data_IF_967781744727
#
_entry.id   IF_967781744727
#
_cell.length_a   1.000
_cell.length_b   1.000
_cell.length_c   1.000
_cell.angle_alpha   90.00
_cell.angle_beta   90.00
_cell.angle_gamma   90.00
#
_symmetry.space_group_name_H-M   'P 1'
#
loop_
_entity.id
_entity.type
_entity.pdbx_description
1 polymer ?
#
# COMPACT_ATOMS: atom_id res chain seq x y z
N UNK A 1 6.70 -13.67 23.99
CA UNK A 1 6.98 -12.98 22.40
C UNK A 1 5.71 -12.06 21.83
N UNK A 2 5.59 -10.95 22.24
CA UNK A 2 3.83 -10.50 21.83
C UNK A 2 3.62 -10.77 20.44
N UNK A 3 2.33 -11.17 20.07
CA UNK A 3 1.82 -11.46 18.72
C UNK A 3 2.22 -9.62 18.37
N UNK A 4 2.57 -9.46 16.83
CA UNK A 4 2.65 -8.46 15.96
C UNK A 4 1.16 -8.11 15.78
N UNK A 5 0.72 -6.96 15.70
CA UNK A 5 -0.22 -6.66 15.12
C UNK A 5 -0.56 -6.49 14.14
N UNK A 6 -1.96 -6.23 13.96
CA UNK A 6 -2.46 -6.78 12.56
C UNK A 6 -1.84 -5.71 11.20
N UNK A 7 -1.68 -4.38 12.11
CA UNK A 7 -0.80 -3.23 10.88
C UNK A 7 0.59 -3.97 10.64
N UNK A 8 1.43 -4.21 11.68
CA UNK A 8 2.73 -4.86 11.67
C UNK A 8 2.78 -5.92 10.78
N UNK A 9 1.63 -6.60 10.58
CA UNK A 9 1.67 -7.79 9.83
C UNK A 9 1.41 -7.69 8.12
N UNK A 10 0.85 -6.54 8.08
CA UNK A 10 0.29 -6.27 6.65
C UNK A 10 1.29 -5.56 6.47
N UNK A 11 2.21 -4.95 6.54
CA UNK A 11 3.65 -4.38 6.16
C UNK A 11 4.92 -5.64 6.13
N UNK A 12 4.35 -6.26 6.68
CA UNK A 12 5.82 -7.50 7.09
C UNK A 12 5.35 -8.07 5.45
N UNK A 13 3.99 -8.60 5.03
CA UNK A 13 3.39 -9.07 4.03
C UNK A 13 3.88 -8.44 2.86
N UNK A 14 3.79 -6.96 2.52
CA UNK A 14 3.53 -6.04 1.57
C UNK A 14 5.14 -5.95 1.78
N UNK A 15 5.77 -5.91 2.40
CA UNK A 15 7.31 -5.68 1.78
C UNK A 15 8.00 -6.90 1.76
N UNK A 16 7.63 -7.85 1.64
CA UNK A 16 8.63 -9.11 0.76
C UNK A 16 8.34 -8.42 -1.03
N UNK A 17 9.17 -8.22 -1.58
CA UNK A 17 9.64 -7.77 -2.98
C UNK A 17 9.30 -8.75 -3.92
N UNK A 18 8.36 -8.69 -4.64
CA UNK A 18 8.09 -9.44 -6.26
C UNK A 18 9.64 -9.08 -6.99
N UNK A 19 9.98 -10.48 -7.93
CA UNK A 19 11.05 -10.47 -8.66
C UNK A 19 10.98 -9.41 -9.66
N UNK A 20 10.31 -8.43 -9.95
CA UNK A 20 10.54 -7.10 -10.76
C UNK A 20 10.68 -6.21 -9.65
N UNK A 21 10.14 -6.09 -8.34
CA UNK A 21 10.25 -5.09 -7.63
C UNK A 21 12.15 -5.19 -6.98
N UNK A 22 13.02 -6.26 -7.36
CA UNK A 22 14.20 -6.93 -7.01
C UNK A 22 14.84 -6.28 -7.80
N UNK A 23 14.37 -6.27 -9.43
CA UNK A 23 15.40 -6.14 -10.25
C UNK A 23 14.92 -4.41 -10.66
N UNK A 24 13.64 -3.54 -10.03
CA UNK A 24 13.64 -2.26 -10.04
C UNK A 24 14.72 -1.83 -8.98
N UNK A 25 14.97 -2.36 -7.53
CA UNK A 25 15.36 -2.20 -6.28
C UNK A 25 14.24 -1.74 -5.50
N UNK A 26 14.74 -1.69 -4.51
CA UNK A 26 14.00 -0.32 -3.27
C UNK A 26 14.99 -0.93 -2.06
N UNK A 27 15.10 0.55 -1.49
CA UNK A 27 16.35 1.09 -0.54
C UNK A 27 15.47 0.41 0.89
N UNK A 28 14.48 0.05 0.79
CA UNK A 28 13.53 0.05 2.25
C UNK A 28 12.11 -0.26 1.97
N UNK A 29 12.07 -1.66 1.76
CA UNK A 29 11.06 -2.39 1.28
C UNK A 29 9.59 -2.35 2.70
N UNK A 30 10.27 -1.84 3.74
CA UNK A 30 9.21 -2.20 5.11
C UNK A 30 8.59 -0.39 4.77
N UNK A 31 9.58 0.82 4.98
CA UNK A 31 8.99 1.71 4.65
C UNK A 31 7.84 1.89 3.73
N UNK A 32 8.45 2.25 2.21
CA UNK A 32 7.63 1.40 1.22
C UNK A 32 6.34 1.11 1.22
N UNK A 33 6.07 -0.51 1.93
CA UNK A 33 4.94 -1.18 2.44
C UNK A 33 4.21 0.02 3.46
N UNK A 34 4.49 0.56 4.15
CA UNK A 34 3.66 1.45 5.10
C UNK A 34 3.52 2.19 4.11
N UNK A 35 3.89 2.91 3.39
CA UNK A 35 3.19 4.09 2.37
C UNK A 35 2.32 3.55 1.52
N UNK A 36 2.74 2.59 1.07
CA UNK A 36 1.81 2.27 0.14
C UNK A 36 0.39 1.82 0.60
N UNK A 37 0.63 1.00 1.49
CA UNK A 37 -0.90 0.85 2.26
C UNK A 37 -1.77 1.60 3.19
N UNK A 38 -0.74 2.68 3.55
CA UNK A 38 -1.63 4.36 4.11
C UNK A 38 -2.12 4.92 2.93
N UNK A 39 -1.44 5.08 1.76
CA UNK A 39 -2.19 5.71 0.59
C UNK A 39 -3.41 4.81 -0.02
N UNK A 40 -3.24 3.45 0.13
CA UNK A 40 -4.22 2.30 0.00
C UNK A 40 -5.93 2.58 0.93
N UNK A 41 -5.74 2.81 1.93
CA UNK A 41 -6.78 2.92 3.29
C UNK A 41 -6.86 4.40 3.20
N UNK A 42 -6.67 5.40 2.94
CA UNK A 42 -6.99 6.70 2.47
C UNK A 42 -7.89 6.69 1.24
N UNK A 43 -7.53 5.53 0.10
CA UNK A 43 -8.60 5.78 -1.16
C UNK A 43 -9.46 4.80 -1.18
N UNK A 44 -9.48 3.72 -0.08
CA UNK A 44 -10.37 2.89 0.25
C UNK A 44 -11.64 3.74 0.82
N UNK A 45 -10.98 4.81 2.45
CA UNK A 45 -12.27 5.24 2.87
C UNK A 45 -12.64 6.19 2.27
N UNK A 46 -11.92 7.04 0.91
CA UNK A 46 -12.36 8.26 0.63
C UNK A 46 -12.79 7.80 -0.94
N UNK A 47 -13.50 6.75 -1.35
CA UNK A 47 -13.68 6.09 -2.85
C UNK A 47 -13.92 7.45 -3.98
N UNK A 48 -15.06 8.60 -3.21
CA UNK A 48 -15.47 9.31 -4.03
C UNK A 48 -14.52 10.26 -4.41
N UNK A 49 -13.66 10.25 -3.53
CA UNK A 49 -12.30 11.68 -4.12
C UNK A 49 -11.64 10.77 -5.23
N UNK A 50 -11.27 9.72 -5.33
CA UNK A 50 -10.97 9.18 -6.93
C UNK A 50 -11.87 9.17 -7.65
N UNK A 51 -13.12 8.85 -7.69
CA UNK A 51 -13.76 9.13 -8.37
C UNK A 51 -13.90 10.32 -9.33
N UNK A 52 -14.36 11.21 -8.10
CA UNK A 52 -14.08 12.92 -8.55
C UNK A 52 -13.34 12.90 -9.58
N UNK A 53 -11.74 12.02 -9.42
CA UNK A 53 -10.61 12.84 -10.35
C UNK A 53 -10.38 11.96 -11.37
N UNK A 54 -11.74 10.68 -11.86
CA UNK A 54 -11.37 9.96 -13.14
C UNK A 54 -12.12 10.19 -14.23
N UNK A 55 -11.15 10.24 -15.21
CA UNK A 55 -11.98 10.30 -16.39
C UNK A 55 -12.27 9.60 -16.66
N UNK A 56 -12.71 8.15 -16.05
CA UNK A 56 -13.16 6.78 -16.66
C UNK A 56 -14.31 6.51 -16.17
N UNK A 57 -14.86 7.43 -14.90
CA UNK A 57 -16.01 7.38 -14.29
C UNK A 57 -16.93 8.45 -14.23
N UNK A 58 -17.98 8.80 -15.27
CA UNK A 58 -18.89 10.09 -15.67
C UNK A 58 -19.92 9.92 -14.29
N UNK A 59 -20.27 11.02 -14.01
CA UNK A 59 -21.04 11.17 -13.16
C UNK A 59 -22.92 10.52 -13.32
#
# INVERSE_FOLDING_TARGET
MSEPSAEESRIDTRAELLPEELEAGSDDPHAQAEAILAESDERTNAPEETRHDSTQTPD
#
